data_IF_873897252172
#
_entry.id   IF_873897252172
#
_cell.length_a   1.000
_cell.length_b   1.000
_cell.length_c   1.000
_cell.angle_alpha   90.00
_cell.angle_beta   90.00
_cell.angle_gamma   90.00
#
_symmetry.space_group_name_H-M   'P 1'
#
loop_
_entity.id
_entity.type
_entity.pdbx_description
1 polymer ?
#
# COMPACT_ATOMS: atom_id res chain seq x y z
N UNK A 1 5.91 -26.60 23.20
CA UNK A 1 6.22 -26.97 21.94
C UNK A 1 5.67 -26.00 21.15
N UNK A 2 5.85 -24.93 20.50
CA UNK A 2 6.06 -23.66 19.24
C UNK A 2 5.84 -24.75 17.87
N UNK A 3 4.43 -24.29 18.00
CA UNK A 3 4.07 -25.19 16.29
C UNK A 3 5.20 -24.68 15.44
N UNK A 4 4.91 -25.72 14.16
CA UNK A 4 5.93 -25.67 13.05
C UNK A 4 5.21 -24.24 12.14
N UNK A 5 3.97 -24.01 12.06
CA UNK A 5 2.66 -23.39 11.40
C UNK A 5 2.97 -22.22 11.94
N UNK A 6 3.70 -21.48 12.99
CA UNK A 6 4.06 -20.07 14.15
C UNK A 6 4.99 -19.29 13.19
N UNK A 7 4.42 -18.29 13.13
CA UNK A 7 5.06 -17.25 12.09
C UNK A 7 5.06 -16.05 13.27
N UNK A 8 6.17 -15.33 13.46
CA UNK A 8 6.71 -14.06 14.12
C UNK A 8 6.42 -13.04 12.99
N UNK A 9 5.75 -12.03 12.95
CA UNK A 9 5.28 -10.62 12.75
C UNK A 9 6.18 -9.69 12.78
N UNK A 10 7.27 -9.09 12.41
CA UNK A 10 7.69 -8.11 12.53
C UNK A 10 7.30 -6.73 12.03
N UNK A 11 6.55 -5.79 12.39
CA UNK A 11 6.20 -4.26 11.62
C UNK A 11 7.75 -3.53 11.77
N UNK A 12 8.06 -3.00 11.00
CA UNK A 12 9.14 -1.90 10.77
C UNK A 12 9.13 -0.54 10.29
N UNK A 13 9.11 0.92 10.73
CA UNK A 13 8.61 1.62 10.14
C UNK A 13 9.91 2.27 9.53
N UNK A 14 10.31 3.33 8.52
CA UNK A 14 10.85 4.44 8.52
C UNK A 14 10.96 5.03 7.58
N UNK A 15 11.54 6.76 8.27
CA UNK A 15 11.38 7.63 7.61
C UNK A 15 11.45 7.76 6.25
N UNK A 16 12.84 7.05 5.35
CA UNK A 16 13.04 6.76 4.46
C UNK A 16 12.09 6.27 3.29
N UNK A 17 11.81 6.84 2.19
CA UNK A 17 10.35 6.49 1.84
C UNK A 17 10.64 7.35 -0.16
N UNK A 18 12.35 6.78 -0.97
CA UNK A 18 12.70 6.86 -2.07
C UNK A 18 12.02 5.25 -2.20
N UNK A 19 11.91 5.05 -3.98
CA UNK A 19 11.45 3.79 -4.15
C UNK A 19 13.08 3.09 -4.26
N UNK A 20 13.73 3.33 -4.21
CA UNK A 20 15.05 2.25 -4.37
C UNK A 20 15.24 2.00 -2.76
N UNK A 21 14.78 2.75 -2.10
CA UNK A 21 14.91 2.04 -0.22
C UNK A 21 13.95 1.13 -0.15
N UNK A 22 12.41 0.95 -0.81
CA UNK A 22 11.48 0.36 -0.89
C UNK A 22 12.58 -1.01 -1.59
N UNK A 23 12.78 -0.86 -2.86
CA UNK A 23 13.62 -2.07 -3.37
C UNK A 23 14.25 -2.82 -2.83
N UNK A 24 15.46 -2.12 -1.92
CA UNK A 24 16.48 -2.51 -1.52
C UNK A 24 15.62 -3.29 -0.17
N UNK A 25 14.84 -3.26 0.06
CA UNK A 25 14.15 -3.34 1.99
C UNK A 25 13.71 -4.82 1.67
N UNK A 26 12.03 -4.96 0.32
CA UNK A 26 11.30 -5.70 -0.49
C UNK A 26 12.70 -6.89 -0.82
N UNK A 27 14.09 -6.78 -1.77
CA UNK A 27 14.45 -7.70 -2.12
C UNK A 27 15.82 -8.28 -1.20
N UNK A 28 15.12 -7.53 0.16
CA UNK A 28 16.18 -8.03 1.32
C UNK A 28 17.86 -7.49 1.16
N UNK A 29 18.33 -6.72 0.24
CA UNK A 29 19.36 -6.53 0.18
C UNK A 29 20.07 -6.89 -0.97
N UNK A 30 19.34 -7.31 -1.95
CA UNK A 30 19.29 -8.24 -3.13
C UNK A 30 19.48 -9.96 -3.02
N UNK A 31 19.23 -10.66 -1.75
CA UNK A 31 19.14 -12.19 -1.25
C UNK A 31 17.96 -12.55 -1.46
N UNK A 32 16.55 -11.43 -2.18
CA UNK A 32 15.53 -12.37 -3.22
C UNK A 32 15.72 -11.66 -4.54
N UNK A 33 16.05 -12.58 -5.15
CA UNK A 33 16.05 -12.18 -6.99
C UNK A 33 14.72 -12.81 -7.46
N UNK A 34 15.08 -12.39 -8.94
CA UNK A 34 14.16 -12.99 -9.70
C UNK A 34 12.55 -12.30 -10.06
N UNK A 35 12.40 -10.70 -9.01
CA UNK A 35 11.10 -10.13 -8.77
C UNK A 35 11.32 -9.01 -9.62
N UNK A 36 12.22 -8.76 -10.64
CA UNK A 36 12.21 -7.20 -11.92
C UNK A 36 11.43 -7.05 -12.08
N UNK A 37 10.26 -7.98 -12.58
CA UNK A 37 9.06 -7.94 -13.09
C UNK A 37 8.14 -6.89 -11.97
N UNK A 38 7.86 -7.68 -10.89
CA UNK A 38 7.16 -7.25 -9.77
C UNK A 38 7.83 -5.94 -9.21
N UNK A 39 9.22 -5.51 -9.11
CA UNK A 39 9.32 -4.09 -9.37
C UNK A 39 9.63 -2.90 -10.03
N UNK A 40 9.23 -3.80 -11.64
CA UNK A 40 8.34 -2.66 -12.52
C UNK A 40 7.24 -2.60 -12.38
N UNK A 41 6.57 -3.25 -11.85
CA UNK A 41 4.83 -3.19 -11.61
C UNK A 41 4.40 -2.50 -10.09
N UNK A 42 5.45 -2.63 -9.09
CA UNK A 42 5.23 -2.12 -7.89
C UNK A 42 6.05 -0.06 -8.04
N UNK A 43 6.43 -0.08 -9.47
CA UNK A 43 7.52 1.21 -10.13
C UNK A 43 6.21 2.11 -10.58
N UNK A 44 5.38 1.49 -11.11
CA UNK A 44 3.90 1.60 -11.59
C UNK A 44 2.73 2.47 -10.93
N UNK A 45 2.55 1.42 -9.80
CA UNK A 45 1.63 1.30 -9.06
C UNK A 45 1.92 2.70 -7.88
N UNK A 46 3.24 2.44 -7.88
CA UNK A 46 3.61 4.08 -6.63
C UNK A 46 3.94 5.33 -7.48
N UNK A 47 4.29 5.11 -8.88
CA UNK A 47 4.04 6.44 -9.17
C UNK A 47 2.65 7.06 -9.71
N UNK A 48 1.72 5.78 -9.59
CA UNK A 48 -0.02 6.42 -10.43
C UNK A 48 -0.49 6.72 -8.89
N UNK A 49 -0.74 6.15 -7.92
CA UNK A 49 -1.18 6.08 -6.85
C UNK A 49 -0.48 7.55 -6.17
N UNK A 50 0.63 8.18 -6.17
CA UNK A 50 1.07 9.03 -5.63
C UNK A 50 1.17 10.29 -6.95
N UNK A 51 0.59 9.83 -7.81
CA UNK A 51 0.40 10.85 -8.95
C UNK A 51 1.74 11.81 -9.51
N UNK A 52 3.01 10.93 -9.74
CA UNK A 52 4.22 11.18 -9.59
C UNK A 52 4.49 11.54 -11.29
N UNK A 53 5.23 12.08 -11.83
CA UNK A 53 5.35 12.43 -13.13
C UNK A 53 5.95 11.18 -13.81
N UNK A 54 6.48 10.69 -15.21
CA UNK A 54 6.85 9.93 -15.98
C UNK A 54 8.15 10.41 -15.69
N UNK A 55 9.08 9.35 -15.14
CA UNK A 55 10.48 9.55 -15.19
C UNK A 55 11.35 10.42 -13.85
N UNK A 56 10.09 10.25 -12.85
CA UNK A 56 10.59 10.27 -11.02
C UNK A 56 11.45 9.76 -10.92
N UNK A 57 12.32 10.75 -10.13
CA UNK A 57 13.36 9.87 -9.52
C UNK A 57 12.91 9.11 -8.60
N UNK A 58 13.61 7.96 -8.62
CA UNK A 58 13.97 6.61 -7.42
C UNK A 58 14.61 6.39 -6.46
N UNK A 59 15.59 7.67 -6.55
CA UNK A 59 16.33 7.92 -5.40
C UNK A 59 16.16 9.30 -4.76
N UNK A 60 15.23 9.62 -4.86
CA UNK A 60 14.68 10.82 -3.49
C UNK A 60 13.10 10.42 -2.97
N UNK A 61 13.51 10.89 -1.89
CA UNK A 61 12.66 10.50 -0.86
C UNK A 61 11.26 11.26 -1.38
N UNK A 62 9.99 10.55 -0.75
CA UNK A 62 8.92 11.55 -1.03
C UNK A 62 9.13 12.54 0.13
N UNK A 63 8.08 13.44 0.14
CA UNK A 63 8.20 15.11 0.59
C UNK A 63 8.08 14.30 2.16
N UNK A 64 8.81 14.82 3.14
CA UNK A 64 8.84 14.79 4.73
C UNK A 64 7.10 15.41 5.31
N UNK A 65 6.69 14.35 6.12
CA UNK A 65 5.46 14.23 6.66
C UNK A 65 5.52 14.20 7.83
N UNK A 66 5.36 15.06 8.57
CA UNK A 66 5.63 15.04 9.99
C UNK A 66 4.50 14.69 11.04
N UNK A 67 4.62 13.47 10.53
CA UNK A 67 3.39 12.57 11.61
C UNK A 67 4.45 11.01 12.42
N UNK A 68 4.01 10.88 13.11
CA UNK A 68 4.13 9.61 13.75
C UNK A 68 4.15 7.86 12.90
N UNK A 69 3.31 8.13 11.77
CA UNK A 69 2.85 7.19 10.99
C UNK A 69 3.23 7.34 9.94
N UNK A 70 4.13 8.51 9.61
CA UNK A 70 4.84 8.90 8.24
C UNK A 70 5.79 8.09 7.81
N UNK A 71 6.39 8.06 6.63
CA UNK A 71 7.07 7.03 5.80
C UNK A 71 6.53 5.70 6.12
N UNK A 72 7.66 5.02 5.29
CA UNK A 72 7.11 3.11 4.66
C UNK A 72 7.36 2.31 6.35
N UNK A 73 6.48 1.35 5.81
CA UNK A 73 6.11 0.84 6.73
C UNK A 73 6.16 -0.86 6.18
N UNK A 74 6.78 -1.48 6.93
CA UNK A 74 7.13 -3.14 6.35
C UNK A 74 6.78 -3.94 7.05
N UNK A 75 6.21 -5.08 7.07
CA UNK A 75 6.13 -6.39 7.44
C UNK A 75 6.92 -7.08 6.97
N UNK A 76 7.54 -8.18 7.90
CA UNK A 76 8.39 -9.35 7.89
C UNK A 76 7.96 -10.50 8.62
N UNK A 77 7.09 -11.78 7.60
CA UNK A 77 7.36 -12.66 8.44
C UNK A 77 8.44 -13.72 8.53
N UNK A 78 8.30 -14.06 9.53
CA UNK A 78 9.44 -14.87 9.55
C UNK A 78 8.74 -16.22 9.94
N UNK A 79 9.07 -17.39 9.05
CA UNK A 79 8.68 -18.64 9.29
C UNK A 79 10.13 -19.72 8.97
N UNK A 80 9.62 -20.48 9.79
CA UNK A 80 11.49 -21.68 10.16
C UNK A 80 10.98 -22.26 9.22
N UNK A 81 10.45 -22.85 8.58
CA UNK A 81 11.09 -23.09 6.97
C UNK A 81 11.44 -22.44 6.06
N UNK A 82 11.77 -21.12 6.45
CA UNK A 82 12.17 -20.25 5.20
C UNK A 82 13.12 -19.82 5.42
N UNK A 83 14.54 -19.85 4.42
CA UNK A 83 16.02 -19.45 4.71
C UNK A 83 15.80 -17.82 5.14
N UNK A 84 14.59 -17.37 4.43
CA UNK A 84 14.53 -15.66 4.24
C UNK A 84 12.94 -15.12 4.70
N UNK A 85 12.88 -14.12 5.55
CA UNK A 85 11.74 -13.70 5.79
C UNK A 85 10.86 -13.60 4.58
N UNK A 86 9.32 -13.03 4.20
CA UNK A 86 8.74 -12.74 3.22
C UNK A 86 8.64 -11.32 3.82
N UNK A 87 8.46 -10.66 3.52
CA UNK A 87 8.57 -8.68 3.48
C UNK A 87 7.48 -8.52 2.59
N UNK A 88 6.00 -7.73 3.41
CA UNK A 88 5.27 -7.01 2.49
C UNK A 88 5.54 -5.63 3.10
N UNK A 89 5.39 -4.65 1.97
CA UNK A 89 5.32 -3.26 1.50
C UNK A 89 3.98 -2.37 2.28
N UNK A 90 3.88 -1.66 2.69
CA UNK A 90 2.53 -0.97 3.41
C UNK A 90 2.76 0.53 2.56
N UNK A 91 2.42 0.86 1.77
CA UNK A 91 2.22 2.03 1.07
C UNK A 91 1.26 3.12 1.61
N UNK A 92 1.86 4.33 2.45
CA UNK A 92 0.79 4.94 3.50
C UNK A 92 0.34 6.25 2.67
N UNK A 93 -0.91 5.91 1.67
CA UNK A 93 -1.78 6.28 1.02
C UNK A 93 -1.99 7.75 1.38
N UNK A 94 -2.26 7.21 2.95
CA UNK A 94 -3.10 8.76 3.56
C UNK A 94 -2.02 9.88 3.75
N UNK A 95 -0.64 9.58 3.83
CA UNK A 95 -0.14 10.94 4.01
C UNK A 95 0.86 11.69 2.99
N UNK A 96 0.53 10.32 2.01
CA UNK A 96 1.72 10.49 0.61
C UNK A 96 0.71 11.20 -0.89
N UNK A 97 -0.51 10.56 -0.76
CA UNK A 97 -1.65 10.41 -1.68
C UNK A 97 -1.93 12.35 -1.68
N UNK A 98 -2.29 12.71 -2.94
CA UNK A 98 -2.93 14.04 -2.77
C UNK A 98 -4.55 13.89 -2.22
N UNK A 99 -5.53 12.88 -2.52
CA UNK A 99 -6.72 12.53 -2.04
C UNK A 99 -7.39 11.42 -2.49
N UNK A 100 -8.15 10.94 -1.65
CA UNK A 100 -8.54 9.42 -1.90
C UNK A 100 -8.91 8.74 -3.17
N UNK A 101 -9.86 9.96 -3.62
CA UNK A 101 -9.67 9.74 -5.01
C UNK A 101 -9.12 9.72 -5.86
N UNK A 102 -7.75 10.53 -6.10
CA UNK A 102 -7.08 10.44 -6.80
C UNK A 102 -6.03 9.44 -6.67
N UNK A 103 -5.56 8.53 -5.26
CA UNK A 103 -4.95 7.36 -5.23
C UNK A 103 -6.37 6.09 -5.86
N UNK A 104 -7.24 6.44 -5.57
CA UNK A 104 -8.33 5.21 -6.45
C UNK A 104 -8.30 5.55 -7.74
N UNK A 105 -8.46 6.21 -8.44
CA UNK A 105 -7.84 6.48 -10.36
C UNK A 105 -6.40 6.10 -10.93
N UNK A 106 -5.61 6.25 -9.95
CA UNK A 106 -3.95 6.06 -9.87
C UNK A 106 -3.55 4.17 -9.78
N UNK A 107 -5.02 3.66 -8.61
CA UNK A 107 -4.90 2.24 -8.45
C UNK A 107 -5.54 1.43 -9.34
N UNK A 108 -6.89 1.94 -9.83
CA UNK A 108 -7.50 1.63 -11.07
C UNK A 108 -6.67 1.52 -12.22
N UNK A 109 -5.86 2.51 -12.22
CA UNK A 109 -5.29 2.43 -14.07
C UNK A 109 -4.34 1.59 -13.74
N UNK A 110 -3.27 1.37 -12.45
CA UNK A 110 -2.39 0.53 -12.11
C UNK A 110 -3.37 -0.81 -12.91
N UNK A 111 -4.35 -1.42 -12.17
CA UNK A 111 -5.14 -2.67 -12.11
C UNK A 111 -5.60 -3.16 -13.41
N UNK A 112 -5.97 -2.15 -14.92
CA UNK A 112 -6.46 -1.85 -15.65
C UNK A 112 -4.54 -2.46 -16.42
N UNK A 113 -3.80 -1.53 -16.47
CA UNK A 113 -2.43 -1.87 -16.96
C UNK A 113 -2.18 -3.40 -17.05
N UNK A 114 -2.33 -4.03 -15.59
CA UNK A 114 -1.63 -5.36 -15.49
C UNK A 114 -2.69 -6.54 -15.44
N UNK A 115 -3.97 -6.23 -16.08
CA UNK A 115 -4.94 -7.28 -16.64
C UNK A 115 -6.00 -7.97 -16.00
N UNK A 116 -5.92 -6.54 -14.62
CA UNK A 116 -6.98 -6.66 -13.27
C UNK A 116 -7.87 -5.58 -13.22
N UNK A 117 -8.50 -5.25 -14.77
CA UNK A 117 -9.14 -4.27 -14.58
C UNK A 117 -10.99 -4.23 -14.11
N UNK A 118 -11.18 -5.47 -14.08
CA UNK A 118 -12.36 -6.13 -13.56
C UNK A 118 -12.75 -5.83 -12.15
N UNK A 119 -11.84 -5.38 -11.54
CA UNK A 119 -11.88 -4.83 -10.12
C UNK A 119 -12.14 -3.58 -9.90
N UNK A 120 -11.54 -2.70 -11.17
CA UNK A 120 -11.62 -1.15 -11.11
C UNK A 120 -13.17 -0.60 -10.63
N UNK A 121 -14.25 -1.12 -11.20
CA UNK A 121 -15.55 -0.45 -10.88
C UNK A 121 -16.09 -0.59 -9.74
N UNK A 122 -15.47 -2.11 -9.16
CA UNK A 122 -16.27 -2.20 -7.85
C UNK A 122 -15.27 -1.98 -7.02
N UNK A 123 -14.32 -1.76 -7.08
CA UNK A 123 -13.06 -0.70 -6.03
C UNK A 123 -14.00 0.73 -5.99
N UNK A 124 -13.90 1.49 -7.03
CA UNK A 124 -14.86 2.95 -6.90
C UNK A 124 -15.83 2.75 -6.41
N UNK A 125 -16.58 1.80 -6.48
CA UNK A 125 -17.95 1.71 -6.02
C UNK A 125 -17.73 1.83 -4.50
N UNK A 126 -16.99 1.03 -3.57
CA UNK A 126 -16.81 1.02 -2.29
C UNK A 126 -16.24 1.79 -1.72
N UNK A 127 -15.39 2.70 -2.50
CA UNK A 127 -14.97 3.59 -2.04
C UNK A 127 -15.71 4.79 -1.41
N UNK A 128 -16.68 5.00 -2.93
CA UNK A 128 -17.50 6.12 -2.75
C UNK A 128 -18.78 5.88 -1.46
N UNK A 129 -18.28 4.74 -1.13
CA UNK A 129 -19.65 4.26 0.11
C UNK A 129 -19.21 4.62 1.03
N UNK A 130 -17.79 4.79 1.07
CA UNK A 130 -17.14 4.97 2.28
C UNK A 130 -16.76 6.41 3.49
N UNK A 131 -16.76 7.37 2.74
CA UNK A 131 -17.02 8.88 2.88
C UNK A 131 -18.33 9.52 1.87
N UNK A 132 -18.25 10.35 2.31
CA UNK A 132 -18.93 12.13 1.16
C UNK A 132 -17.62 12.11 0.23
N UNK A 133 -18.58 12.42 -1.16
CA UNK A 133 -17.71 12.23 -2.39
C UNK A 133 -16.54 13.86 -2.32
N UNK A 134 -17.23 14.96 -1.93
CA UNK A 134 -16.64 16.06 -1.63
C UNK A 134 -15.06 15.64 -0.80
N UNK A 135 -15.03 15.00 0.18
CA UNK A 135 -14.04 14.64 0.97
C UNK A 135 -13.17 13.42 0.33
N UNK A 136 -13.52 12.83 -0.46
CA UNK A 136 -12.59 11.88 -1.32
C UNK A 136 -12.28 12.68 -2.00
N UNK A 137 -12.20 13.50 -2.68
CA UNK A 137 -12.17 15.04 -3.85
C UNK A 137 -10.66 15.54 -3.19
N UNK A 138 -11.00 15.99 -1.91
CA UNK A 138 -10.12 17.67 -1.68
C UNK A 138 -9.50 16.88 -0.79
N UNK A 139 -9.73 15.44 0.48
CA UNK A 139 -8.70 14.98 1.27
C UNK A 139 -8.32 13.78 1.07
N UNK A 140 -6.83 13.21 1.90
CA UNK A 140 -6.65 11.49 2.31
C UNK A 140 -7.55 11.36 3.41
N UNK A 141 -7.05 10.19 4.10
CA UNK A 141 -7.34 9.38 4.76
C UNK A 141 -8.52 8.34 5.20
N UNK A 142 -9.31 7.97 3.57
CA UNK A 142 -10.40 6.85 3.89
C UNK A 142 -9.11 5.82 3.42
N UNK A 143 -8.26 5.66 2.55
CA UNK A 143 -7.33 4.87 2.32
C UNK A 143 -6.10 5.02 3.43
N UNK A 144 -6.06 4.03 4.09
CA UNK A 144 -5.07 4.03 4.99
C UNK A 144 -3.61 3.80 4.25
N UNK A 145 -3.49 2.40 3.85
CA UNK A 145 -2.42 1.67 3.18
C UNK A 145 -2.97 1.00 1.78
N UNK A 146 -2.10 0.87 0.52
CA UNK A 146 -2.01 -0.09 -0.17
C UNK A 146 -0.87 -1.07 0.42
N UNK A 147 -0.86 -2.45 0.25
CA UNK A 147 0.04 -3.25 0.71
C UNK A 147 0.39 -4.22 -0.21
N UNK A 148 1.73 -4.26 -0.70
CA UNK A 148 2.21 -4.88 -2.17
C UNK A 148 3.04 -6.05 -1.05
N UNK A 149 3.25 -7.23 -1.32
CA UNK A 149 3.78 -8.46 -1.17
C UNK A 149 4.45 -8.97 -2.67
N UNK A 150 5.91 -9.17 -2.94
CA UNK A 150 6.26 -9.92 -4.19
C UNK A 150 5.67 -11.28 -4.20
N UNK A 151 4.98 -11.68 -5.36
CA UNK A 151 4.55 -12.89 -6.08
C UNK A 151 4.72 -13.49 -6.73
N UNK A 152 5.49 -14.55 -7.28
CA UNK A 152 6.08 -15.34 -8.24
C UNK A 152 5.29 -14.66 -10.14
N UNK A 153 4.13 -13.94 -9.97
CA UNK A 153 3.49 -13.38 -11.69
C UNK A 153 4.07 -12.34 -11.80
N UNK A 154 3.26 -11.80 -10.36
CA UNK A 154 2.71 -10.01 -10.00
C UNK A 154 2.27 -9.82 -8.53
N UNK A 155 2.38 -8.47 -8.10
CA UNK A 155 1.81 -8.04 -6.62
C UNK A 155 1.17 -8.93 -6.02
N UNK A 156 0.95 -9.04 -4.94
CA UNK A 156 -0.34 -9.33 -4.17
C UNK A 156 -0.76 -7.88 -3.57
N UNK A 157 -1.85 -7.65 -3.59
CA UNK A 157 -2.31 -6.54 -2.88
C UNK A 157 -3.40 -6.43 -1.94
N UNK A 158 -2.80 -5.76 -1.35
CA UNK A 158 -4.78 -5.25 -0.09
C UNK A 158 -4.57 -4.01 0.21
N UNK A 159 -5.69 -3.20 -0.13
CA UNK A 159 -5.89 -1.94 0.67
C UNK A 159 -6.53 -1.97 1.97
N UNK A 160 -6.26 -1.21 2.85
CA UNK A 160 -6.62 -0.62 3.93
C UNK A 160 -7.10 0.69 4.18
N UNK A 161 -9.27 0.22 4.09
CA UNK A 161 -9.52 1.36 4.34
C UNK A 161 -9.78 1.72 5.93
N UNK A 162 -9.96 3.20 6.11
CA UNK A 162 -10.50 3.96 7.55
C UNK A 162 -11.82 4.50 6.97
N UNK A 163 -12.86 3.76 7.15
CA UNK A 163 -13.81 4.35 6.86
C UNK A 163 -14.98 5.44 8.11
N UNK A 164 -14.55 6.84 7.52
CA UNK A 164 -15.81 7.48 7.73
C UNK A 164 -16.87 7.62 7.96
N UNK A 165 -17.01 7.03 9.30
CA UNK A 165 -18.56 6.74 9.48
C UNK A 165 -19.14 7.85 10.03
N UNK A 166 -20.20 8.08 9.33
CA UNK A 166 -21.58 9.62 9.27
C UNK A 166 -21.82 9.00 10.91
N UNK A 167 -21.71 10.33 12.10
CA UNK A 167 -22.11 10.39 13.16
C UNK A 167 -23.35 9.42 13.36
N UNK A 168 -24.67 9.27 12.03
CA UNK A 168 -25.68 8.89 12.10
C UNK A 168 -25.30 7.21 12.08
N UNK A 169 -24.59 6.55 11.80
CA UNK A 169 -23.82 5.14 12.09
C UNK A 169 -23.44 4.89 13.31
N UNK A 170 -23.11 6.06 14.27
CA UNK A 170 -22.32 5.61 15.32
C UNK A 170 -23.11 5.05 16.43
N UNK A 171 -24.21 5.81 16.42
CA UNK A 171 -25.22 5.39 17.36
C UNK A 171 -25.90 4.43 17.09
N UNK A 172 -25.59 3.65 15.79
CA UNK A 172 -26.51 2.38 15.51
C UNK A 172 -25.23 1.49 15.94
N UNK A 173 -24.11 1.64 16.32
CA UNK A 173 -22.91 0.62 16.43
C UNK A 173 -22.67 0.40 18.08
N UNK A 174 -22.90 1.36 18.63
CA UNK A 174 -22.96 1.75 20.07
C UNK A 174 -24.01 0.92 21.06
N UNK A 175 -24.93 0.24 20.34
CA UNK A 175 -26.04 -0.42 20.77
C UNK A 175 -25.96 -2.12 20.71
N UNK A 176 -24.81 -2.52 20.74
CA UNK A 176 -24.87 -3.91 21.02
C UNK A 176 -23.06 -3.88 21.89
#
# INVERSE_FOLDING_TARGET
MISSECRLKIYVRTPRASFDSVVDILSMGGKRAGFEKNFQELKDLWRLTFDLPVGFSTSEDLPLREHGTSGMCYHFEIHQANALPDVKLYIPTKHYGQSDMKVAKGLTKYLELYGRGTYAANYMKALKQLAPLHQLETSSGVQSYISCALEKESLSLTTYFNPCIPLEIRDLLLVN
#
